data_IF_654072041029
#
_entry.id   IF_654072041029
#
_cell.length_a   1.000
_cell.length_b   1.000
_cell.length_c   1.000
_cell.angle_alpha   90.00
_cell.angle_beta   90.00
_cell.angle_gamma   90.00
#
_symmetry.space_group_name_H-M   'P 1'
#
loop_
_entity.id
_entity.type
_entity.pdbx_description
1 polymer ?
#
# COMPACT_ATOMS: atom_id res chain seq x y z
N UNK A 1 12.21 -5.67 5.63
CA UNK A 1 12.87 -6.95 5.20
C UNK A 1 11.58 -7.83 4.43
N UNK A 2 12.24 -8.84 4.00
CA UNK A 2 11.33 -9.64 2.90
C UNK A 2 10.14 -10.34 3.54
N UNK A 3 10.27 -10.28 5.29
CA UNK A 3 9.41 -10.94 5.97
C UNK A 3 8.11 -9.86 6.39
N UNK A 4 8.14 -8.61 6.00
CA UNK A 4 7.43 -7.37 6.89
C UNK A 4 7.21 -6.56 5.48
N UNK A 5 5.45 -6.88 5.71
CA UNK A 5 4.58 -5.96 5.10
C UNK A 5 4.56 -4.41 5.86
N UNK A 6 4.30 -3.51 4.87
CA UNK A 6 4.05 -1.83 5.55
C UNK A 6 2.42 -2.10 5.05
N UNK A 7 1.20 -1.03 6.06
CA UNK A 7 0.16 -1.18 5.67
C UNK A 7 -0.09 0.68 5.93
N UNK A 8 0.15 1.43 5.43
CA UNK A 8 -0.26 2.86 5.64
C UNK A 8 -2.17 3.13 5.68
N UNK A 9 -2.61 3.23 6.90
CA UNK A 9 -3.93 3.38 7.35
C UNK A 9 -4.14 4.74 7.50
N UNK A 10 -3.22 6.10 7.82
CA UNK A 10 -3.38 6.94 8.45
C UNK A 10 -3.94 7.81 6.97
N UNK A 11 -4.29 9.26 7.51
CA UNK A 11 -5.22 9.70 6.23
C UNK A 11 -4.37 11.04 5.73
N UNK A 12 -3.15 11.01 7.26
CA UNK A 12 -2.59 12.47 6.94
C UNK A 12 -1.25 12.51 6.16
N UNK A 13 -0.58 13.06 5.21
CA UNK A 13 0.80 12.58 4.14
C UNK A 13 1.53 12.87 4.94
N UNK A 14 1.52 13.35 6.43
CA UNK A 14 2.87 13.93 7.14
C UNK A 14 3.09 12.42 7.77
N UNK A 15 2.09 11.51 7.77
CA UNK A 15 2.72 10.58 8.34
C UNK A 15 3.02 9.28 7.11
N UNK A 16 2.12 9.02 6.38
CA UNK A 16 2.11 8.13 5.78
C UNK A 16 3.47 8.62 4.39
N UNK A 17 3.59 9.46 4.36
CA UNK A 17 4.98 9.89 3.25
C UNK A 17 6.04 9.56 3.55
N UNK A 18 6.68 9.84 4.32
CA UNK A 18 7.89 9.32 5.07
C UNK A 18 7.89 7.73 5.26
N UNK A 19 7.10 7.15 5.41
CA UNK A 19 6.84 5.69 5.84
C UNK A 19 7.21 5.06 4.24
N UNK A 20 6.27 6.17 4.01
CA UNK A 20 6.05 5.43 2.08
C UNK A 20 7.78 5.56 1.51
N UNK A 21 8.39 6.91 1.41
CA UNK A 21 9.72 6.85 0.72
C UNK A 21 10.53 6.21 1.47
N UNK A 22 10.97 5.72 2.98
CA UNK A 22 11.54 4.70 3.21
C UNK A 22 10.96 3.19 2.73
N UNK A 23 9.99 2.64 2.82
CA UNK A 23 9.45 1.18 2.49
C UNK A 23 9.78 1.51 1.10
N UNK A 24 9.36 2.33 -0.37
CA UNK A 24 9.35 1.86 -1.57
C UNK A 24 11.01 1.29 -2.08
N UNK A 25 11.90 1.83 -1.37
CA UNK A 25 13.21 1.21 -2.01
C UNK A 25 13.50 0.21 -1.06
N UNK A 26 13.03 -0.23 -0.12
CA UNK A 26 13.46 -1.26 0.90
C UNK A 26 13.08 -2.95 0.41
N UNK A 27 12.82 -3.96 0.79
CA UNK A 27 13.14 -5.01 0.53
C UNK A 27 11.52 -5.85 1.27
N UNK A 28 10.53 -4.54 1.67
CA UNK A 28 9.34 -5.09 2.25
C UNK A 28 8.44 -5.85 1.07
N UNK A 29 7.94 -7.31 1.47
CA UNK A 29 7.34 -8.15 0.39
C UNK A 29 6.23 -7.25 0.45
N UNK A 30 5.69 -6.29 1.12
CA UNK A 30 4.31 -5.83 0.54
C UNK A 30 4.21 -4.50 1.15
N UNK A 31 3.89 -3.25 0.20
CA UNK A 31 3.12 -1.93 0.53
C UNK A 31 1.54 -1.42 0.29
N UNK A 32 1.11 -1.45 0.95
CA UNK A 32 -0.42 -1.17 0.84
C UNK A 32 -0.53 -0.01 1.46
N UNK A 33 -1.72 1.00 0.84
CA UNK A 33 -2.30 2.33 1.21
C UNK A 33 -3.50 2.65 0.87
N UNK A 34 -4.27 2.95 1.81
CA UNK A 34 -5.41 3.32 2.36
C UNK A 34 -5.63 4.26 1.42
N UNK A 35 -6.60 4.67 1.04
CA UNK A 35 -7.20 6.18 0.04
C UNK A 35 -8.23 5.29 -0.61
N UNK A 36 -8.80 6.90 -1.35
CA UNK A 36 -9.49 7.00 -2.75
C UNK A 36 -8.46 6.68 -3.61
N UNK A 37 -9.60 6.74 -4.88
CA UNK A 37 -8.29 7.03 -6.20
C UNK A 37 -7.82 8.49 -5.89
N UNK A 38 -8.27 9.41 -5.63
CA UNK A 38 -8.23 10.86 -5.73
C UNK A 38 -6.99 11.20 -5.01
N UNK A 39 -7.06 10.83 -3.74
CA UNK A 39 -6.18 10.33 -2.41
C UNK A 39 -4.47 9.73 -3.30
N UNK A 40 -4.76 8.88 -3.94
CA UNK A 40 -3.88 8.00 -4.26
C UNK A 40 -2.89 8.80 -5.32
N UNK A 41 -3.74 9.28 -6.26
CA UNK A 41 -2.97 9.83 -7.20
C UNK A 41 -2.54 11.22 -6.56
N UNK A 42 -2.65 12.08 -5.52
CA UNK A 42 -2.12 12.81 -5.04
C UNK A 42 -0.97 12.54 -4.37
N UNK A 43 -0.77 11.63 -3.39
CA UNK A 43 0.14 10.82 -2.99
C UNK A 43 1.42 10.31 -4.29
N UNK A 44 0.68 9.60 -5.41
CA UNK A 44 1.75 9.06 -6.28
C UNK A 44 2.21 11.13 -6.81
N UNK A 45 1.96 12.15 -6.90
CA UNK A 45 2.42 12.82 -7.30
C UNK A 45 3.57 13.65 -6.79
N UNK A 46 3.41 13.46 -5.14
CA UNK A 46 4.67 14.00 -4.22
C UNK A 46 5.81 12.56 -4.13
N UNK A 47 5.77 11.68 -4.27
CA UNK A 47 6.46 10.50 -4.11
C UNK A 47 7.28 10.45 -5.49
N UNK A 48 6.45 10.54 -6.76
CA UNK A 48 7.31 11.24 -7.96
C UNK A 48 8.19 12.60 -8.24
N UNK A 49 7.70 13.61 -7.13
CA UNK A 49 8.86 14.87 -6.54
C UNK A 49 9.81 14.46 -5.57
N UNK A 50 9.76 13.39 -5.23
CA UNK A 50 10.79 13.16 -4.11
C UNK A 50 11.42 11.66 -4.85
N UNK A 51 11.44 11.68 -6.31
CA UNK A 51 12.56 10.57 -7.27
C UNK A 51 12.11 9.32 -6.82
N UNK A 52 11.19 8.83 -6.35
CA UNK A 52 10.37 8.07 -5.95
C UNK A 52 9.34 7.20 -7.46
N UNK A 53 9.25 7.92 -8.55
CA UNK A 53 8.07 7.38 -9.19
C UNK A 53 8.45 5.92 -10.09
N UNK A 54 9.60 5.54 -10.23
CA UNK A 54 9.68 4.24 -10.91
C UNK A 54 9.55 3.16 -9.54
N UNK A 55 9.02 3.68 -8.50
CA UNK A 55 8.68 2.84 -7.15
C UNK A 55 7.65 2.59 -7.04
N UNK A 56 6.43 3.33 -7.69
CA UNK A 56 4.97 3.48 -6.81
C UNK A 56 4.45 2.29 -7.31
N UNK A 57 4.33 1.37 -8.23
CA UNK A 57 3.88 0.50 -8.91
C UNK A 57 3.83 -0.74 -7.69
N UNK A 58 4.48 -0.25 -6.90
CA UNK A 58 4.62 -1.28 -5.53
C UNK A 58 3.53 -1.13 -4.56
N UNK A 59 2.83 0.10 -4.88
CA UNK A 59 2.08 0.13 -3.75
C UNK A 59 0.34 -0.60 -4.23
N UNK A 60 0.22 -1.32 -3.30
CA UNK A 60 -1.44 -1.88 -3.40
C UNK A 60 -2.25 -0.85 -3.12
N UNK A 61 -2.53 -0.21 -3.94
CA UNK A 61 -4.08 0.87 -3.61
C UNK A 61 -5.08 0.56 -4.91
N UNK A 62 -6.43 0.56 -4.96
CA UNK A 62 -6.82 0.63 -3.19
C UNK A 62 -5.95 -0.95 -2.65
N UNK A 63 -6.37 -0.67 -1.17
CA UNK A 63 -5.53 -1.70 -0.49
C UNK A 63 -6.74 -2.56 -0.71
N UNK A 64 -6.15 -3.84 -0.36
CA UNK A 64 -6.86 -5.32 0.19
C UNK A 64 -7.78 -5.78 -1.43
N UNK A 65 -7.53 -7.16 -0.64
CA UNK A 65 -8.57 -7.75 -2.12
C UNK A 65 -10.35 -6.95 -2.28
N UNK A 66 -10.29 -7.51 -3.37
CA UNK A 66 -12.04 -6.77 -3.54
C UNK A 66 -13.01 -7.97 -3.68
N UNK A 67 -13.04 -7.72 -2.01
CA UNK A 67 -14.14 -8.73 -1.90
C UNK A 67 -15.10 -8.23 -1.40
N UNK A 68 -16.22 -7.03 -1.90
CA UNK A 68 -17.49 -6.36 -2.01
C UNK A 68 -17.43 -5.80 -0.39
N UNK A 69 -16.79 -6.24 0.49
CA UNK A 69 -17.19 -5.82 1.75
C UNK A 69 -17.08 -4.37 2.19
N UNK A 70 -17.96 -3.25 2.69
CA UNK A 70 -17.24 -2.37 3.24
C UNK A 70 -17.70 -2.09 5.05
N UNK A 71 -17.73 -2.85 5.61
CA UNK A 71 -17.68 -2.33 6.66
C UNK A 71 -16.28 -2.62 7.28
N UNK A 72 -16.02 -2.25 8.32
CA UNK A 72 -14.19 -1.55 8.84
C UNK A 72 -13.59 -3.34 8.87
N UNK A 73 -14.49 -4.24 9.77
CA UNK A 73 -13.87 -5.89 10.05
C UNK A 73 -13.96 -6.37 8.62
N UNK A 74 -14.93 -6.20 7.72
CA UNK A 74 -14.69 -6.68 6.11
C UNK A 74 -13.16 -6.30 5.39
N UNK A 75 -13.01 -5.12 5.46
CA UNK A 75 -12.13 -4.12 4.89
C UNK A 75 -10.65 -5.11 5.55
N UNK A 76 -10.66 -4.56 7.08
CA UNK A 76 -9.51 -5.21 7.49
C UNK A 76 -8.95 -6.88 7.13
N UNK A 77 -9.95 -7.92 7.11
CA UNK A 77 -10.26 -9.10 5.98
C UNK A 77 -9.61 -8.57 5.25
N UNK A 78 -10.17 -8.09 3.69
CA UNK A 78 -9.67 -7.85 2.82
C UNK A 78 -7.89 -7.57 2.57
N UNK A 79 -7.33 -6.77 3.95
CA UNK A 79 -6.30 -6.53 3.89
C UNK A 79 -5.48 -7.38 4.29
N UNK A 80 -5.78 -8.36 4.95
CA UNK A 80 -4.89 -9.62 5.74
C UNK A 80 -4.80 -10.44 4.27
N UNK A 81 -6.17 -10.41 4.08
CA UNK A 81 -6.08 -11.47 2.88
C UNK A 81 -5.10 -11.09 1.54
N UNK A 82 -4.78 -10.11 1.11
CA UNK A 82 -4.11 -9.73 -0.05
C UNK A 82 -2.60 -9.76 0.73
N UNK A 83 -2.48 -9.07 1.57
CA UNK A 83 -0.77 -9.29 2.46
C UNK A 83 -0.82 -10.72 2.39
N UNK A 84 -1.63 -11.45 2.96
CA UNK A 84 -1.31 -13.40 2.54
C UNK A 84 -0.98 -13.91 1.39
N UNK A 85 -1.83 -13.56 0.18
CA UNK A 85 -1.46 -13.30 -1.26
C UNK A 85 -0.06 -12.97 -1.68
N UNK A 86 0.28 -12.00 -1.18
CA UNK A 86 1.08 -11.26 -2.03
C UNK A 86 2.47 -12.41 -1.27
N UNK A 87 2.50 -12.68 0.14
CA UNK A 87 3.48 -13.38 0.25
C UNK A 87 3.50 -14.51 0.23
N UNK A 88 2.68 -15.45 -0.62
CA UNK A 88 2.76 -17.01 -0.72
C UNK A 88 3.12 -16.74 -2.51
N UNK A 89 2.05 -15.90 -2.95
CA UNK A 89 2.21 -15.84 -4.72
C UNK A 89 2.68 -14.78 -5.40
N UNK A 90 3.28 -13.58 -4.59
CA UNK A 90 3.97 -12.41 -5.41
C UNK A 90 2.58 -11.83 -5.52
N UNK A 91 3.21 -10.38 -5.91
CA UNK A 91 2.25 -9.39 -6.33
C UNK A 91 1.76 -9.38 -7.94
N UNK A 92 2.17 -9.86 -8.69
CA UNK A 92 2.05 -10.30 -9.84
C UNK A 92 0.84 -11.32 -9.92
N UNK A 93 -0.70 -11.04 -9.79
CA UNK A 93 -1.78 -11.87 -9.87
C UNK A 93 -2.71 -11.35 -10.21
#
# INVERSE_FOLDING_TARGET
>A
DGRTALVALSHDPKLDDPALELALPSDLFYIGALGSRRTHEKRLERLRAAGLGDLTGRIHSPIGLDLGGRAPAEIAVSILAEVIQVRYRGAAR
#
